data_IF_456503035690
#
_entry.id   IF_456503035690
#
_cell.length_a   1.000
_cell.length_b   1.000
_cell.length_c   1.000
_cell.angle_alpha   90.00
_cell.angle_beta   90.00
_cell.angle_gamma   90.00
#
_symmetry.space_group_name_H-M   'P 1'
#
loop_
_entity.id
_entity.type
_entity.pdbx_description
1 polymer ?
#
# COMPACT_ATOMS: atom_id res chain seq x y z
N UNK A 1 -8.57 -1.91 24.70
CA UNK A 1 -9.75 -0.63 23.57
C UNK A 1 -10.98 -1.19 23.21
N UNK A 2 -12.20 -0.93 23.31
CA UNK A 2 -13.52 -1.39 22.24
C UNK A 2 -13.12 -0.33 21.43
N UNK A 3 -14.13 -0.47 20.07
CA UNK A 3 -14.33 0.49 18.94
C UNK A 3 -15.68 0.65 18.92
N UNK A 4 -16.77 1.85 19.12
CA UNK A 4 -18.19 1.60 19.39
C UNK A 4 -18.50 1.06 18.00
N UNK A 5 -19.81 0.41 17.81
CA UNK A 5 -20.42 -0.04 16.64
C UNK A 5 -20.42 0.84 15.91
N UNK A 6 -21.20 2.38 15.67
CA UNK A 6 -21.12 3.25 15.43
C UNK A 6 -19.98 3.75 14.83
N UNK A 7 -18.67 3.48 14.72
CA UNK A 7 -17.26 3.88 14.50
C UNK A 7 -17.06 2.47 13.51
N UNK A 8 -17.29 1.41 13.77
CA UNK A 8 -17.05 0.31 12.91
C UNK A 8 -18.05 0.16 11.75
N UNK A 9 -18.86 1.38 11.39
CA UNK A 9 -19.80 0.88 10.64
C UNK A 9 -19.38 2.48 9.55
N UNK A 10 -19.04 3.39 9.85
CA UNK A 10 -18.38 4.51 9.03
C UNK A 10 -17.46 4.19 8.61
N UNK A 11 -16.03 2.95 9.41
CA UNK A 11 -14.82 2.65 8.54
C UNK A 11 -15.38 1.32 7.54
N UNK A 12 -16.41 1.13 7.48
CA UNK A 12 -16.83 0.29 6.34
C UNK A 12 -16.76 -1.33 6.74
N UNK A 13 -16.69 -1.71 8.52
CA UNK A 13 -16.78 -3.10 9.10
C UNK A 13 -17.78 -3.04 9.81
N UNK A 14 -19.03 -3.10 9.43
CA UNK A 14 -20.19 -3.26 10.57
C UNK A 14 -19.97 -4.70 11.64
N UNK A 15 -19.58 -5.68 10.69
CA UNK A 15 -19.81 -7.20 11.86
C UNK A 15 -18.12 -7.08 12.45
N UNK A 16 -17.49 -6.47 12.50
CA UNK A 16 -15.98 -6.57 12.43
C UNK A 16 -15.08 -7.17 11.56
N UNK A 17 -13.78 -6.81 11.44
CA UNK A 17 -13.15 -7.45 10.39
C UNK A 17 -11.89 -6.83 11.55
N UNK A 18 -10.10 -7.44 10.49
CA UNK A 18 -8.90 -7.24 10.89
C UNK A 18 -8.80 -5.78 9.67
N UNK A 19 -8.02 -4.92 11.03
CA UNK A 19 -7.71 -3.47 10.73
C UNK A 19 -6.03 -3.32 10.51
N UNK A 20 -5.69 -2.84 9.67
CA UNK A 20 -4.13 -2.28 10.10
C UNK A 20 -4.02 -1.14 11.21
N UNK A 21 -3.47 -1.54 12.33
CA UNK A 21 -2.93 -0.29 13.42
C UNK A 21 -1.40 0.07 13.04
N UNK A 22 -1.62 1.63 13.25
CA UNK A 22 -0.35 2.15 13.23
C UNK A 22 -0.49 3.45 14.10
N UNK A 23 0.78 4.37 14.62
CA UNK A 23 0.72 5.16 15.14
C UNK A 23 1.90 6.21 14.60
N UNK A 24 0.58 7.26 14.35
CA UNK A 24 1.60 8.25 13.40
C UNK A 24 1.51 9.94 14.63
N UNK A 25 2.58 10.28 14.84
CA UNK A 25 2.72 11.83 16.02
C UNK A 25 1.75 11.74 16.79
N UNK A 26 1.48 10.57 17.51
CA UNK A 26 1.45 10.05 18.96
C UNK A 26 -0.86 9.45 18.52
N UNK A 27 -0.90 9.64 17.30
CA UNK A 27 -2.02 9.24 16.98
C UNK A 27 -2.35 7.83 16.26
N UNK A 28 -3.52 7.15 17.02
CA UNK A 28 -3.44 6.10 16.55
C UNK A 28 -4.21 6.13 15.18
N UNK A 29 -4.17 5.62 13.94
CA UNK A 29 -4.62 5.12 12.54
C UNK A 29 -5.22 3.67 12.33
N UNK A 30 -5.97 3.18 12.75
CA UNK A 30 -6.96 2.15 12.04
C UNK A 30 -7.50 2.13 10.46
N UNK A 31 -6.81 1.68 9.58
CA UNK A 31 -7.08 1.52 8.62
C UNK A 31 -7.66 0.14 7.98
N UNK A 32 -9.29 -0.59 7.45
CA UNK A 32 -9.18 -1.42 6.33
C UNK A 32 -7.74 -2.18 6.00
N UNK A 33 -7.30 -3.43 5.32
CA UNK A 33 -6.89 -3.76 4.76
C UNK A 33 -6.67 -3.15 3.47
N UNK A 34 -8.29 -3.26 2.64
CA UNK A 34 -8.27 -2.49 1.39
C UNK A 34 -7.53 -0.87 1.04
N UNK A 35 -8.12 -0.20 2.58
CA UNK A 35 -7.71 1.27 2.19
C UNK A 35 -6.50 1.51 2.53
N UNK A 36 -5.46 0.75 3.08
CA UNK A 36 -4.23 0.24 3.36
C UNK A 36 -3.16 0.01 2.05
N UNK A 37 -4.08 -1.00 0.82
CA UNK A 37 -3.63 -1.33 0.15
C UNK A 37 -3.55 -0.05 -1.10
N UNK A 38 -4.62 0.86 -1.32
CA UNK A 38 -4.95 1.54 -2.13
C UNK A 38 -4.28 2.69 -2.15
N UNK A 39 -3.70 2.95 -0.27
CA UNK A 39 -2.84 3.98 -0.05
C UNK A 39 -1.62 3.67 -0.40
N UNK A 40 -1.02 2.56 -0.10
CA UNK A 40 0.32 1.84 -0.73
C UNK A 40 1.00 1.92 -2.40
N UNK A 41 -0.83 1.92 -2.85
CA UNK A 41 -0.86 1.63 -4.55
C UNK A 41 -0.75 3.11 -5.45
N UNK A 42 -1.21 4.65 -4.32
CA UNK A 42 -1.43 5.71 -4.90
C UNK A 42 0.11 5.74 -4.09
N UNK A 43 0.69 5.72 -3.54
CA UNK A 43 2.26 6.44 -3.07
C UNK A 43 3.32 5.78 -4.41
N UNK A 44 3.01 4.85 -4.69
CA UNK A 44 4.08 4.50 -5.13
C UNK A 44 3.35 4.53 -7.12
N UNK A 45 2.10 5.09 -7.07
CA UNK A 45 1.84 5.04 -8.59
C UNK A 45 2.58 6.06 -9.56
N UNK A 46 3.14 7.40 -8.91
CA UNK A 46 3.95 7.87 -9.78
C UNK A 46 5.43 7.32 -10.54
N UNK A 47 5.86 6.66 -9.55
CA UNK A 47 7.36 5.42 -9.86
C UNK A 47 6.54 3.70 -11.16
N UNK A 48 5.24 4.21 -11.46
CA UNK A 48 4.57 3.11 -12.31
C UNK A 48 4.91 3.61 -13.76
N UNK A 49 5.09 2.91 -14.18
CA UNK A 49 4.99 2.96 -16.15
C UNK A 49 3.20 3.25 -16.45
N UNK A 50 3.25 4.43 -17.17
CA UNK A 50 2.15 5.08 -17.89
C UNK A 50 1.41 4.10 -18.48
N UNK A 51 2.02 3.13 -19.07
CA UNK A 51 2.03 2.12 -20.49
C UNK A 51 1.43 0.82 -19.92
N UNK A 52 0.08 0.47 -20.26
CA UNK A 52 -0.31 -0.69 -19.32
C UNK A 52 0.53 -2.37 -19.79
N UNK A 53 0.82 -3.03 -19.00
CA UNK A 53 1.78 -4.22 -19.16
C UNK A 53 3.64 -3.85 -19.04
N UNK A 54 4.11 -2.61 -18.94
CA UNK A 54 5.51 -2.32 -18.74
C UNK A 54 5.77 -2.52 -17.34
N UNK A 55 7.03 -3.36 -17.04
CA UNK A 55 6.99 -4.14 -15.66
C UNK A 55 8.65 -2.89 -15.30
N UNK A 56 8.19 -2.14 -14.41
CA UNK A 56 9.91 -1.65 -13.68
C UNK A 56 10.79 -2.97 -13.46
N UNK A 57 10.19 -3.75 -13.01
CA UNK A 57 11.20 -4.44 -12.23
C UNK A 57 11.89 -5.20 -13.50
N UNK A 58 11.79 -5.46 -14.52
CA UNK A 58 12.35 -6.33 -15.93
C UNK A 58 13.50 -4.94 -16.01
N UNK A 59 13.02 -3.66 -16.43
CA UNK A 59 14.06 -2.77 -17.15
C UNK A 59 14.71 -2.52 -16.17
N UNK A 60 14.82 -2.65 -14.69
CA UNK A 60 15.81 -2.35 -13.71
C UNK A 60 16.71 -3.64 -13.58
N UNK A 61 16.11 -5.22 -13.79
CA UNK A 61 16.83 -6.28 -13.83
C UNK A 61 17.50 -6.23 -15.19
N UNK A 62 17.17 -5.62 -16.69
CA UNK A 62 18.39 -5.57 -17.50
C UNK A 62 19.10 -4.86 -17.42
N UNK A 63 18.85 -3.78 -16.97
CA UNK A 63 19.98 -2.79 -16.37
C UNK A 63 21.03 -2.83 -15.46
N UNK A 64 20.56 -4.04 -14.82
CA UNK A 64 21.22 -4.51 -13.56
C UNK A 64 22.21 -5.34 -14.33
N UNK A 65 21.52 -6.29 -15.42
CA UNK A 65 22.55 -7.46 -16.31
C UNK A 65 23.61 -7.07 -17.02
N UNK A 66 23.33 -5.75 -18.19
CA UNK A 66 23.91 -4.90 -18.64
C UNK A 66 25.13 -4.32 -17.87
N UNK A 67 24.85 -3.74 -16.80
CA UNK A 67 26.31 -3.30 -15.88
C UNK A 67 27.13 -4.10 -15.66
N UNK A 68 26.37 -5.69 -15.23
CA UNK A 68 27.28 -6.58 -14.29
C UNK A 68 28.18 -7.15 -15.91
N UNK A 69 27.94 -6.95 -17.45
CA UNK A 69 28.82 -7.34 -18.52
C UNK A 69 29.68 -6.23 -18.64
N UNK A 70 29.84 -5.28 -18.24
CA UNK A 70 31.20 -4.51 -18.31
C UNK A 70 31.64 -4.27 -17.37
N UNK A 71 31.90 -4.98 -16.33
CA UNK A 71 32.72 -5.46 -15.13
C UNK A 71 33.49 -6.98 -15.24
#
# INVERSE_FOLDING_TARGET
MVLPAILRSEVGFPDGGDFLARVENGVIILEPHKKALERVRNLVRQYAPAEEGVSVADELIVERHAEAARE
#
